data_IF_580322895577
#
_entry.id   IF_580322895577
#
_cell.length_a   1.000
_cell.length_b   1.000
_cell.length_c   1.000
_cell.angle_alpha   90.00
_cell.angle_beta   90.00
_cell.angle_gamma   90.00
#
_symmetry.space_group_name_H-M   'P 1'
#
loop_
_entity.id
_entity.type
_entity.pdbx_description
1 polymer ?
#
# COMPACT_ATOMS: atom_id res chain seq x y z
N UNK A 1 -6.36 -2.85 -12.87
CA UNK A 1 -6.07 -2.29 -11.64
C UNK A 1 -7.11 -2.11 -10.52
N UNK A 2 -7.26 -2.19 -9.65
CA UNK A 2 -8.33 -2.82 -8.87
C UNK A 2 -7.44 -1.69 -7.26
N UNK A 3 -9.06 -1.32 -6.81
CA UNK A 3 -8.46 -0.49 -5.00
C UNK A 3 -9.42 -0.71 -4.23
N UNK A 4 -9.04 -1.12 -3.07
CA UNK A 4 -9.80 -1.16 -1.88
C UNK A 4 -9.33 0.11 -0.70
N UNK A 5 -10.41 0.91 -0.16
CA UNK A 5 -9.55 1.66 0.97
C UNK A 5 -10.17 1.00 2.20
N UNK A 6 -9.74 1.08 2.82
CA UNK A 6 -10.11 1.17 4.57
C UNK A 6 -9.34 2.43 5.61
N UNK A 7 -9.92 2.35 6.48
CA UNK A 7 -9.24 3.53 8.05
C UNK A 7 -8.46 2.43 8.59
N UNK A 8 -7.48 3.21 9.77
CA UNK A 8 -6.96 2.59 10.76
C UNK A 8 -6.95 4.20 11.25
N UNK A 9 -7.13 3.77 12.70
CA UNK A 9 -7.41 4.77 14.33
C UNK A 9 -6.16 4.44 14.43
N UNK A 10 -5.32 5.27 14.89
CA UNK A 10 -4.16 5.00 15.64
C UNK A 10 -3.76 6.36 16.28
N UNK A 11 -4.32 6.00 17.86
CA UNK A 11 -4.36 7.05 18.54
C UNK A 11 -5.65 8.15 18.49
N UNK A 12 -5.14 9.09 18.86
CA UNK A 12 -5.89 9.95 18.44
C UNK A 12 -6.59 10.38 16.65
N UNK A 13 -5.71 9.98 16.05
CA UNK A 13 -5.50 10.38 14.35
C UNK A 13 -6.09 9.03 13.64
N UNK A 14 -6.86 9.62 12.78
CA UNK A 14 -7.58 8.71 12.16
C UNK A 14 -6.95 8.44 10.51
N UNK A 15 -6.35 7.36 9.97
CA UNK A 15 -5.78 7.09 8.15
C UNK A 15 -7.07 6.93 7.88
N UNK A 16 -6.98 7.23 6.22
CA UNK A 16 -7.44 6.86 5.04
C UNK A 16 -6.31 5.80 4.46
N UNK A 17 -6.26 4.60 3.94
CA UNK A 17 -5.25 3.70 3.27
C UNK A 17 -5.87 3.26 2.21
N UNK A 18 -5.67 3.76 0.76
CA UNK A 18 -5.77 3.00 -0.49
C UNK A 18 -4.64 1.67 -0.30
N UNK A 19 -5.10 0.44 -0.34
CA UNK A 19 -4.68 -0.52 -1.68
C UNK A 19 -4.95 -0.56 -2.90
N UNK A 20 -3.63 -0.26 -4.03
CA UNK A 20 -3.81 -0.54 -5.51
C UNK A 20 -2.87 -2.12 -5.81
N UNK A 21 -4.13 -2.52 -6.65
CA UNK A 21 -3.39 -3.92 -6.72
C UNK A 21 -3.36 -3.00 -8.92
N UNK A 22 -1.93 -3.83 -9.21
CA UNK A 22 -1.42 -3.84 -10.31
C UNK A 22 -1.01 -5.22 -10.63
N UNK A 23 -0.49 -5.21 -11.90
CA UNK A 23 0.25 -6.28 -12.58
C UNK A 23 1.15 -6.78 -12.06
N UNK A 24 2.37 -5.08 -11.51
CA UNK A 24 3.32 -5.32 -11.37
C UNK A 24 3.32 -5.59 -9.79
N UNK A 25 2.15 -5.09 -8.85
CA UNK A 25 2.59 -5.26 -7.15
C UNK A 25 1.38 -4.83 -6.68
N UNK A 26 1.56 -4.17 -5.54
CA UNK A 26 0.42 -3.60 -4.73
C UNK A 26 1.39 -1.87 -4.47
N UNK A 27 0.30 -1.04 -4.54
CA UNK A 27 0.69 0.69 -3.46
C UNK A 27 -0.02 0.70 -2.49
N UNK A 28 0.41 1.41 -1.77
CA UNK A 28 -0.24 2.21 -0.22
C UNK A 28 -0.40 3.78 -0.09
N UNK A 29 -1.55 4.16 -0.11
CA UNK A 29 -1.21 5.48 -0.46
C UNK A 29 -2.25 5.53 0.92
N UNK A 30 -1.60 6.75 2.02
CA UNK A 30 -1.98 7.42 3.30
C UNK A 30 -2.67 8.65 2.66
N UNK A 31 -3.64 8.63 3.92
CA UNK A 31 -4.48 10.38 3.94
C UNK A 31 -5.16 9.96 5.39
N UNK A 32 -4.64 11.52 6.06
CA UNK A 32 -4.98 11.65 7.09
C UNK A 32 -6.33 12.43 7.19
N UNK A 33 -7.52 11.81 8.24
CA UNK A 33 -8.31 12.47 7.97
C UNK A 33 -8.66 13.32 9.34
N UNK A 34 -8.74 14.78 9.41
CA UNK A 34 -8.42 15.60 10.40
C UNK A 34 -9.32 16.24 10.63
N UNK A 35 -9.60 17.45 11.99
CA UNK A 35 -10.40 18.13 12.93
C UNK A 35 -10.85 19.00 11.58
N UNK A 36 -12.83 18.62 11.13
CA UNK A 36 -13.62 19.27 10.45
C UNK A 36 -13.82 18.78 9.30
N UNK A 37 -13.11 16.81 9.00
CA UNK A 37 -13.57 16.36 8.19
C UNK A 37 -12.98 16.36 7.01
N UNK A 38 -11.64 16.76 7.33
CA UNK A 38 -11.00 17.58 5.93
C UNK A 38 -9.73 16.33 5.92
N UNK A 39 -9.41 15.51 4.54
CA UNK A 39 -8.51 14.37 4.34
C UNK A 39 -7.09 15.47 3.35
N UNK A 40 -6.20 15.19 4.10
CA UNK A 40 -4.77 15.68 3.61
C UNK A 40 -3.78 14.71 3.62
N UNK A 41 -3.30 14.71 2.53
CA UNK A 41 -2.13 13.80 2.42
C UNK A 41 -1.13 13.41 3.24
N UNK A 42 -0.40 12.25 3.28
CA UNK A 42 0.73 12.18 4.49
C UNK A 42 2.11 11.29 3.83
N UNK A 43 3.04 11.35 4.30
CA UNK A 43 3.92 10.40 3.91
C UNK A 43 4.42 9.65 5.13
N UNK A 44 4.43 8.61 4.47
CA UNK A 44 5.25 7.56 5.84
C UNK A 44 6.69 7.89 5.78
N UNK A 45 7.43 8.33 6.93
CA UNK A 45 8.73 8.53 7.23
C UNK A 45 9.48 7.41 6.70
N UNK A 46 9.31 6.14 6.57
CA UNK A 46 9.72 5.07 6.02
C UNK A 46 8.93 4.15 5.62
N UNK A 47 8.70 4.68 4.26
CA UNK A 47 7.23 3.90 3.65
C UNK A 47 7.92 2.09 3.05
N UNK A 48 7.27 1.62 3.13
CA UNK A 48 7.67 -0.44 2.77
C UNK A 48 8.20 0.37 1.50
N UNK A 49 8.99 -0.42 0.88
CA UNK A 49 9.54 -0.71 -0.37
C UNK A 49 10.58 -1.42 -0.99
N UNK A 50 9.62 -2.90 -1.39
CA UNK A 50 10.34 -4.05 -1.72
C UNK A 50 9.84 -4.40 -2.80
N UNK A 51 11.03 -5.27 -3.66
CA UNK A 51 10.60 -5.61 -5.11
C UNK A 51 11.20 -7.35 -4.88
N UNK A 52 10.79 -7.91 -5.28
CA UNK A 52 10.40 -9.68 -5.14
C UNK A 52 10.16 -10.37 -6.10
N UNK A 53 11.12 -11.37 -6.10
CA UNK A 53 11.38 -11.95 -7.49
C UNK A 53 9.88 -12.25 -7.76
N UNK A 54 9.68 -12.31 -9.06
CA UNK A 54 8.52 -12.34 -10.12
C UNK A 54 7.46 -13.77 -9.37
N UNK A 55 7.99 -14.82 -9.86
CA UNK A 55 7.81 -16.32 -9.70
C UNK A 55 7.27 -16.59 -8.32
N UNK A 56 8.14 -16.06 -6.99
CA UNK A 56 7.64 -16.14 -5.75
C UNK A 56 6.37 -14.85 -5.61
N UNK A 57 6.42 -13.88 -6.24
CA UNK A 57 5.83 -12.53 -6.44
C UNK A 57 4.41 -13.20 -6.51
N UNK A 58 3.93 -13.38 -7.86
CA UNK A 58 2.82 -13.84 -8.51
C UNK A 58 2.34 -14.97 -7.96
N UNK A 59 3.09 -15.89 -7.14
CA UNK A 59 2.35 -16.95 -6.59
C UNK A 59 1.85 -16.99 -5.15
N UNK A 60 2.17 -15.65 -4.48
CA UNK A 60 1.82 -15.58 -3.38
C UNK A 60 1.57 -14.13 -3.13
N UNK A 61 0.77 -13.58 -4.33
CA UNK A 61 -0.07 -12.17 -4.64
C UNK A 61 -0.79 -11.74 -2.84
N UNK A 62 -1.57 -12.44 -2.68
CA UNK A 62 -2.22 -12.23 -1.33
C UNK A 62 -2.09 -11.91 0.19
N UNK A 63 -0.56 -12.85 0.24
CA UNK A 63 0.53 -12.67 1.24
C UNK A 63 0.91 -11.58 1.40
N UNK A 64 1.55 -10.72 -0.26
CA UNK A 64 2.34 -9.62 -0.36
C UNK A 64 0.78 -8.34 0.46
N UNK A 65 0.31 -8.71 -0.36
CA UNK A 65 -1.10 -7.98 0.16
C UNK A 65 -1.20 -7.72 1.54
N UNK A 66 -1.38 -8.27 2.00
CA UNK A 66 -1.63 -8.73 3.32
C UNK A 66 0.12 -7.96 4.49
N UNK A 67 0.57 -8.57 3.84
CA UNK A 67 2.18 -7.68 4.04
C UNK A 67 2.27 -6.03 4.21
N UNK A 68 1.85 -5.83 3.07
CA UNK A 68 1.64 -4.34 2.71
C UNK A 68 1.59 -3.77 3.85
N UNK A 69 -0.04 -4.51 3.83
CA UNK A 69 -1.03 -3.23 4.53
C UNK A 69 -0.27 -3.66 5.95
N UNK A 70 0.17 -5.13 6.56
CA UNK A 70 0.85 -4.79 8.53
C UNK A 70 1.78 -4.14 8.11
N UNK A 71 2.92 -3.74 7.39
CA UNK A 71 4.20 -2.51 7.43
C UNK A 71 3.75 -1.62 7.48
N UNK A 72 2.47 -0.76 6.69
CA UNK A 72 1.88 0.48 6.62
C UNK A 72 1.21 0.60 7.94
N UNK A 73 0.56 -0.15 8.52
CA UNK A 73 0.10 -0.16 9.71
C UNK A 73 0.97 0.15 11.05
N UNK A 74 2.27 -0.58 10.87
CA UNK A 74 2.93 -0.68 12.06
C UNK A 74 3.55 1.01 11.77
N UNK A 75 3.77 1.88 10.58
CA UNK A 75 4.35 2.50 10.74
C UNK A 75 3.82 3.54 11.00
N UNK A 76 2.25 3.56 10.97
CA UNK A 76 0.91 4.50 11.45
C UNK A 76 0.66 4.49 12.81
N UNK A 77 1.02 3.45 13.49
CA UNK A 77 0.77 2.46 14.98
C UNK A 77 1.57 3.40 15.71
N UNK A 78 3.33 3.79 15.40
CA UNK A 78 4.24 4.25 15.63
C UNK A 78 4.57 5.64 15.05
N UNK A 79 3.28 6.67 14.67
CA UNK A 79 3.14 7.90 13.98
C UNK A 79 4.44 8.26 13.01
N UNK A 80 4.89 7.31 12.17
CA UNK A 80 6.22 7.67 11.56
C UNK A 80 5.04 8.53 10.79
N UNK A 81 4.95 9.80 10.45
CA UNK A 81 4.03 10.16 9.16
C UNK A 81 4.27 11.95 9.47
N UNK A 82 4.50 12.07 8.35
CA UNK A 82 4.45 13.71 8.13
C UNK A 82 3.39 14.47 7.12
N UNK A 83 2.88 15.00 7.83
CA UNK A 83 1.73 15.64 6.24
C UNK A 83 2.18 16.29 5.68
N UNK A 84 1.58 16.59 4.29
CA UNK A 84 2.29 16.75 3.09
C UNK A 84 0.47 18.11 2.78
N UNK A 85 1.57 19.10 1.85
CA UNK A 85 0.79 20.09 1.16
C UNK A 85 0.40 18.90 -0.26
N UNK A 86 -0.35 19.31 -0.98
CA UNK A 86 -0.87 19.19 -2.22
C UNK A 86 -0.10 18.60 -3.14
N UNK A 87 1.05 19.85 -3.39
CA UNK A 87 1.54 19.98 -4.53
C UNK A 87 3.08 18.98 -3.52
N UNK A 88 3.49 18.54 -2.41
CA UNK A 88 4.61 17.67 -1.86
C UNK A 88 3.87 16.48 -2.29
N UNK A 89 2.58 15.93 -2.43
CA UNK A 89 1.58 15.10 -2.98
C UNK A 89 2.04 14.36 -3.73
N UNK A 90 2.96 13.12 -3.85
CA UNK A 90 3.09 11.79 -5.36
C UNK A 90 3.18 10.63 -5.01
N UNK A 91 3.17 9.94 -6.02
CA UNK A 91 3.70 8.79 -5.91
C UNK A 91 5.08 8.03 -5.16
N UNK A 92 5.39 8.59 -5.42
CA UNK A 92 6.88 8.54 -4.55
C UNK A 92 7.02 8.62 -3.16
N UNK A 93 5.60 9.50 -2.72
CA UNK A 93 5.24 8.74 -0.98
C UNK A 93 4.56 7.47 -1.04
N UNK A 94 4.37 6.83 -2.08
CA UNK A 94 3.63 5.64 -1.75
C UNK A 94 4.50 4.54 -1.42
N UNK A 95 3.76 3.70 -0.77
CA UNK A 95 4.58 2.04 -0.30
C UNK A 95 4.08 1.14 -1.26
N UNK A 96 5.27 0.40 -1.66
CA UNK A 96 5.08 -0.26 -2.09
C UNK A 96 5.69 -2.36 -2.28
N UNK A 97 4.73 -2.98 -2.74
CA UNK A 97 5.63 -4.34 -2.58
C UNK A 97 5.13 -4.64 -4.43
N UNK A 98 6.58 -5.16 -4.57
CA UNK A 98 6.35 -5.58 -6.14
C UNK A 98 6.66 -6.52 -7.19
N UNK A 99 6.16 -7.10 -8.08
CA UNK A 99 7.71 -7.94 -8.97
C UNK A 99 8.48 -6.63 -9.19
N UNK A 100 10.28 -7.63 -8.85
CA UNK A 100 11.47 -7.34 -9.73
C UNK A 100 11.15 -7.64 -11.39
N UNK A 101 10.82 -7.20 -11.97
CA UNK A 101 10.88 -7.22 -13.99
C UNK A 101 11.93 -7.40 -14.28
N UNK A 102 13.14 -6.93 -13.59
CA UNK A 102 14.58 -6.76 -14.43
C UNK A 102 14.98 -8.02 -14.70
N UNK A 103 15.62 -7.86 -15.98
CA UNK A 103 15.97 -9.45 -16.58
C UNK A 103 14.92 -10.09 -17.51
N UNK A 104 13.85 -9.92 -17.05
CA UNK A 104 12.28 -10.61 -17.52
C UNK A 104 11.74 -10.08 -19.13
N UNK A 105 12.11 -10.45 -19.86
CA UNK A 105 12.03 -10.46 -21.32
C UNK A 105 10.52 -10.58 -21.62
N UNK A 106 9.93 -11.51 -21.14
CA UNK A 106 8.55 -11.63 -21.21
C UNK A 106 7.50 -10.99 -20.35
N UNK A 107 7.92 -10.11 -19.74
CA UNK A 107 6.85 -9.35 -18.60
C UNK A 107 6.80 -10.10 -17.22
N UNK A 108 5.71 -10.54 -17.32
CA UNK A 108 5.05 -11.11 -16.03
C UNK A 108 5.09 -12.39 -15.94
N UNK A 109 5.95 -13.36 -15.47
CA UNK A 109 5.97 -15.22 -15.56
C UNK A 109 4.84 -15.00 -14.26
N UNK A 110 3.82 -16.25 -15.00
CA UNK A 110 2.61 -16.63 -14.28
C UNK A 110 1.89 -15.65 -13.93
N UNK A 111 1.32 -14.62 -14.26
CA UNK A 111 0.80 -13.58 -13.71
C UNK A 111 -0.51 -13.78 -13.34
N UNK A 112 -0.57 -13.60 -12.15
CA UNK A 112 -2.34 -13.81 -11.56
C UNK A 112 -2.73 -12.37 -11.16
N UNK A 113 -3.93 -12.50 -11.64
CA UNK A 113 -4.64 -11.53 -11.35
C UNK A 113 -5.23 -11.51 -9.68
N UNK A 114 -4.95 -10.65 -8.53
CA UNK A 114 -5.82 -10.31 -7.55
C UNK A 114 -6.64 -9.09 -7.88
N UNK A 115 -7.68 -9.62 -7.72
CA UNK A 115 -9.04 -9.39 -7.96
C UNK A 115 -9.14 -8.26 -6.75
N UNK A 116 -9.04 -8.58 -5.15
CA UNK A 116 -9.20 -7.97 -4.05
C UNK A 116 -10.37 -8.46 -3.67
N UNK A 117 -11.57 -8.85 -4.27
CA UNK A 117 -12.65 -9.77 -3.84
C UNK A 117 -12.41 -10.40 -2.36
N UNK A 118 -11.53 -11.16 -2.46
CA UNK A 118 -11.28 -12.40 -1.16
C UNK A 118 -10.82 -11.40 0.44
N UNK A 119 -11.09 -10.43 -0.29
CA UNK A 119 -9.67 -9.17 1.18
C UNK A 119 -10.78 -8.86 2.14
N UNK A 120 -10.53 -9.41 3.26
CA UNK A 120 -11.57 -9.09 4.59
C UNK A 120 -10.73 -7.75 5.36
N UNK A 121 -11.07 -6.74 5.36
CA UNK A 121 -9.95 -5.85 6.08
C UNK A 121 -10.02 -6.13 7.42
N UNK A 122 -11.07 -6.54 8.23
CA UNK A 122 -11.45 -6.81 9.36
C UNK A 122 -10.92 -8.17 9.83
N UNK A 123 -9.67 -8.38 9.21
CA UNK A 123 -9.33 -9.56 9.77
C UNK A 123 -7.51 -9.85 10.01
N UNK A 124 -7.46 -8.51 9.81
CA UNK A 124 -5.72 -7.79 9.83
C UNK A 124 -6.22 -6.82 11.63
#
# INVERSE_FOLDING_TARGET
MKSRVYFLNARERRFMIRITSTNEGYTARVMEEVSGGQVVPVALNLPPRSEIDPAEFYRNRAKYRSELVLQVNEELLVWRVTSLTPEQASEDNDAYIRANLAGWKGGYPLESKDDMDDWNIREL
#
